data_IF_146524394560
#
_entry.id   IF_146524394560
#
_cell.length_a   1.000
_cell.length_b   1.000
_cell.length_c   1.000
_cell.angle_alpha   90.00
_cell.angle_beta   90.00
_cell.angle_gamma   90.00
#
_symmetry.space_group_name_H-M   'P 1'
#
loop_
_entity.id
_entity.type
_entity.pdbx_description
1 polymer ?
#
# COMPACT_ATOMS: atom_id res chain seq x y z
N UNK A 1 3.67 -6.21 -12.06
CA UNK A 1 3.25 -5.11 -11.50
C UNK A 1 3.47 -5.51 -9.81
N UNK A 2 3.82 -6.56 -9.78
CA UNK A 2 4.70 -6.65 -8.08
C UNK A 2 5.96 -6.34 -7.85
N UNK A 3 6.47 -6.76 -8.79
CA UNK A 3 8.24 -5.95 -9.06
C UNK A 3 8.26 -4.69 -8.98
N UNK A 4 7.17 -3.86 -9.72
CA UNK A 4 7.46 -2.31 -9.65
C UNK A 4 6.64 -1.70 -8.36
N UNK A 5 5.82 -2.42 -7.62
CA UNK A 5 5.23 -2.13 -6.41
C UNK A 5 6.30 -2.32 -5.16
N UNK A 6 6.95 -3.31 -5.43
CA UNK A 6 7.93 -3.76 -4.49
C UNK A 6 9.41 -2.14 -4.78
N UNK A 7 9.66 -2.20 -5.94
CA UNK A 7 10.83 -1.15 -6.29
C UNK A 7 10.41 -0.01 -6.14
N UNK A 8 9.01 0.59 -5.95
CA UNK A 8 8.21 1.95 -5.30
C UNK A 8 8.64 1.72 -3.99
N UNK A 9 8.26 0.85 -3.21
CA UNK A 9 8.47 0.39 -1.74
C UNK A 9 9.76 0.33 -1.22
N UNK A 10 11.37 0.29 -2.16
CA UNK A 10 12.48 0.29 -2.26
C UNK A 10 12.92 1.38 -1.59
N UNK A 11 12.87 1.84 -0.06
CA UNK A 11 13.52 3.02 -0.03
C UNK A 11 15.23 3.20 -0.53
N UNK A 12 15.34 3.90 -1.61
CA UNK A 12 16.94 3.99 -2.07
C UNK A 12 17.70 4.59 -0.97
N UNK A 13 18.93 3.85 -0.42
CA UNK A 13 19.78 4.59 0.20
C UNK A 13 20.32 5.95 0.00
N UNK A 14 19.88 6.71 -1.16
CA UNK A 14 19.85 7.74 -1.98
C UNK A 14 19.38 8.44 -2.31
N UNK A 15 18.61 9.62 -2.39
CA UNK A 15 17.90 9.99 -2.96
C UNK A 15 17.36 10.26 -4.01
N UNK A 16 16.66 9.94 -5.49
CA UNK A 16 16.77 9.66 -6.77
C UNK A 16 15.46 10.52 -6.94
N UNK A 17 15.70 10.89 -8.29
CA UNK A 17 14.47 11.45 -8.81
C UNK A 17 13.97 10.25 -9.55
N UNK A 18 12.59 10.51 -9.36
CA UNK A 18 11.31 9.19 -10.17
C UNK A 18 10.32 10.27 -10.30
N UNK A 19 9.61 9.70 -11.84
CA UNK A 19 8.64 10.32 -12.36
C UNK A 19 7.40 8.76 -11.93
N UNK A 20 6.36 9.27 -11.07
CA UNK A 20 5.22 8.32 -10.87
C UNK A 20 4.04 8.49 -11.66
N UNK A 21 3.18 7.69 -12.02
CA UNK A 21 1.34 7.89 -11.89
C UNK A 21 1.16 8.26 -11.04
N UNK A 22 -0.13 9.03 -10.87
CA UNK A 22 -0.45 10.04 -9.64
C UNK A 22 -0.92 8.63 -8.32
N UNK A 23 -1.69 7.57 -8.76
CA UNK A 23 -1.61 6.44 -8.15
C UNK A 23 -1.00 5.82 -7.24
N UNK A 24 0.10 5.43 -7.93
CA UNK A 24 1.49 4.94 -7.50
C UNK A 24 2.23 6.09 -6.71
N UNK A 25 2.02 7.35 -6.81
CA UNK A 25 2.38 8.51 -5.98
C UNK A 25 1.77 8.83 -4.70
N UNK A 26 0.43 8.31 -4.73
CA UNK A 26 -0.14 8.35 -3.47
C UNK A 26 -0.04 7.22 -2.97
N UNK A 27 0.28 5.84 -3.03
CA UNK A 27 0.25 4.78 -2.52
C UNK A 27 1.23 4.26 -1.93
N UNK A 28 2.48 4.95 -2.63
CA UNK A 28 4.14 5.32 -1.88
C UNK A 28 3.58 6.38 -1.03
N UNK A 29 3.51 7.65 -0.59
CA UNK A 29 2.99 8.66 0.00
C UNK A 29 2.31 8.27 1.48
N UNK A 30 1.59 7.61 1.17
CA UNK A 30 0.51 6.86 2.69
C UNK A 30 1.54 5.33 3.24
N UNK A 31 2.31 5.04 2.48
CA UNK A 31 3.12 3.69 2.87
C UNK A 31 4.34 4.70 3.80
N UNK A 32 5.34 5.64 3.36
CA UNK A 32 6.58 6.51 3.50
C UNK A 32 5.46 7.02 4.36
N UNK A 33 4.58 7.68 5.15
CA UNK A 33 4.17 8.41 6.06
C UNK A 33 3.65 7.29 7.08
N UNK A 34 3.99 6.19 6.83
CA UNK A 34 3.72 5.34 7.80
C UNK A 34 1.94 4.80 8.33
N UNK A 35 1.46 4.68 6.88
CA UNK A 35 -0.33 4.19 6.89
C UNK A 35 0.43 2.73 7.43
N UNK A 36 -0.37 1.91 8.45
CA UNK A 36 -0.43 0.22 8.34
C UNK A 36 -1.73 -0.06 8.63
N UNK A 37 -2.64 0.71 7.83
CA UNK A 37 -4.68 0.19 7.93
C UNK A 37 -4.91 1.01 6.36
N UNK A 38 -5.65 -0.03 5.69
CA UNK A 38 -5.56 0.63 4.24
C UNK A 38 -7.74 -0.09 3.98
N UNK A 39 -8.68 0.73 3.98
CA UNK A 39 -10.52 0.39 3.62
C UNK A 39 -10.42 0.84 2.88
N UNK A 40 -11.01 -0.13 1.93
CA UNK A 40 -11.94 0.54 -0.07
C UNK A 40 -12.65 0.09 0.11
N UNK A 41 -13.79 0.52 -0.90
CA UNK A 41 -14.61 0.43 -2.00
C UNK A 41 -13.77 0.67 -3.32
N UNK A 42 -14.65 -0.59 -4.17
CA UNK A 42 -13.13 -0.44 -5.39
C UNK A 42 -14.99 0.75 -6.43
N UNK A 43 -13.77 1.00 -7.12
CA UNK A 43 -14.38 2.87 -8.04
C UNK A 43 -13.24 2.64 -8.96
N UNK A 44 -13.33 3.37 -9.93
CA UNK A 44 -12.68 3.72 -11.34
C UNK A 44 -12.92 5.44 -10.78
N UNK A 45 -11.67 5.94 -10.54
CA UNK A 45 -9.99 5.54 -10.87
C UNK A 45 -9.49 4.90 -9.18
N UNK A 46 -9.87 4.78 -7.95
CA UNK A 46 -9.57 4.40 -6.92
C UNK A 46 -8.80 3.23 -6.87
N UNK A 47 -9.34 2.59 -7.36
CA UNK A 47 -9.11 0.59 -7.29
C UNK A 47 -7.59 0.64 -7.76
N UNK A 48 -7.12 1.18 -8.70
CA UNK A 48 -5.80 1.09 -8.82
C UNK A 48 -5.00 1.33 -7.72
N UNK A 49 -4.98 2.39 -6.82
CA UNK A 49 -4.66 2.73 -5.54
C UNK A 49 -4.72 1.74 -4.64
N UNK A 50 -6.30 1.02 -4.24
CA UNK A 50 -6.42 -0.40 -3.69
C UNK A 50 -5.60 -1.37 -3.68
N UNK A 51 -5.65 -1.61 -5.04
CA UNK A 51 -4.51 -3.04 -5.80
C UNK A 51 -3.34 -2.43 -5.57
N UNK A 52 -2.78 -1.49 -5.33
CA UNK A 52 -1.10 -1.35 -4.57
C UNK A 52 -1.16 -1.50 -3.59
N UNK A 53 -1.88 -1.18 -2.35
CA UNK A 53 -1.91 -1.98 -1.24
C UNK A 53 -2.57 -3.07 -0.80
N UNK A 54 -3.20 -4.09 -1.61
CA UNK A 54 -3.15 -5.67 -1.47
C UNK A 54 -2.15 -5.85 -2.01
N UNK A 55 -1.64 -5.73 -3.01
CA UNK A 55 -0.74 -6.24 -3.48
C UNK A 55 0.79 -5.85 -2.72
N UNK A 56 0.96 -5.38 -1.80
CA UNK A 56 1.92 -4.49 -0.40
C UNK A 56 1.38 -5.84 0.52
N UNK A 57 0.48 -6.07 1.21
CA UNK A 57 -0.03 -6.79 2.16
C UNK A 57 -0.05 -8.03 1.56
N UNK A 58 -0.10 -9.00 0.59
CA UNK A 58 -0.54 -9.67 -0.01
C UNK A 58 1.16 -10.23 0.03
N UNK A 59 2.04 -9.41 -0.45
CA UNK A 59 3.75 -9.86 -0.29
C UNK A 59 4.30 -9.81 0.83
N UNK A 60 3.67 -8.87 2.13
CA UNK A 60 3.96 -9.00 3.12
C UNK A 60 3.25 -10.23 3.94
N UNK A 61 2.75 -11.04 3.43
CA UNK A 61 1.95 -12.19 4.11
C UNK A 61 2.62 -13.19 3.57
N UNK A 62 3.10 -13.38 2.30
CA UNK A 62 4.07 -14.14 1.88
C UNK A 62 5.49 -14.60 2.15
N UNK A 63 5.47 -15.71 2.96
CA UNK A 63 6.47 -16.31 3.15
C UNK A 63 8.35 -16.67 2.66
N UNK A 64 8.54 -15.42 1.76
CA UNK A 64 9.57 -16.00 1.19
C UNK A 64 10.67 -14.82 1.70
N UNK A 65 10.34 -13.90 3.00
CA UNK A 65 10.68 -12.85 3.54
C UNK A 65 12.14 -13.08 3.89
N UNK A 66 13.01 -13.89 3.28
CA UNK A 66 14.06 -14.30 3.86
C UNK A 66 15.58 -13.24 3.01
N UNK A 67 15.30 -12.13 2.54
CA UNK A 67 16.47 -11.34 2.41
C UNK A 67 16.07 -10.06 2.24
N UNK A 68 14.91 -9.84 1.75
CA UNK A 68 14.51 -8.53 0.97
C UNK A 68 13.98 -7.45 2.41
N UNK A 69 14.57 -6.50 2.79
CA UNK A 69 14.33 -5.78 4.04
C UNK A 69 12.95 -5.67 4.19
N UNK A 70 12.85 -5.60 5.51
CA UNK A 70 11.52 -5.34 5.76
C UNK A 70 10.98 -3.52 5.66
N UNK A 71 10.32 -3.12 4.26
CA UNK A 71 10.83 -1.98 3.92
C UNK A 71 9.77 -1.37 4.61
N UNK A 72 8.85 -1.62 5.26
CA UNK A 72 7.98 -1.09 5.98
C UNK A 72 8.37 -1.04 7.67
N UNK A 73 7.73 -0.34 8.30
CA UNK A 73 8.08 -0.53 9.85
C UNK A 73 7.07 -1.46 10.19
N UNK A 74 6.10 -1.51 9.88
CA UNK A 74 4.82 -2.53 10.13
C UNK A 74 4.20 -2.86 9.11
N UNK A 75 3.04 -4.26 9.42
CA UNK A 75 2.46 -4.93 8.54
C UNK A 75 1.51 -3.76 8.11
N UNK A 76 0.72 -4.06 7.08
CA UNK A 76 0.38 -2.99 6.52
C UNK A 76 -1.02 -4.21 5.98
N UNK A 77 -1.93 -3.34 6.67
CA UNK A 77 -3.32 -4.51 6.88
C UNK A 77 -4.18 -3.70 5.52
N UNK A 78 -5.03 -4.81 4.82
CA UNK A 78 -5.87 -4.61 3.88
C UNK A 78 -7.12 -4.82 3.44
N UNK A 79 -8.31 -4.22 3.43
CA UNK A 79 -9.60 -4.66 3.31
C UNK A 79 -10.60 -3.94 1.75
N UNK A 80 -11.11 -5.14 1.25
CA UNK A 80 -12.30 -4.38 0.43
C UNK A 80 -13.40 -4.31 1.52
N UNK A 81 -14.47 -3.25 1.46
CA UNK A 81 -15.58 -2.76 2.11
C UNK A 81 -17.10 -3.30 0.83
N UNK A 82 -17.94 -3.47 1.47
CA UNK A 82 -19.25 -3.22 0.96
C UNK A 82 -19.84 -2.07 0.12
N UNK A 83 -18.96 -0.85 0.59
CA UNK A 83 -19.71 0.52 0.37
C UNK A 83 -18.30 1.32 1.00
N UNK A 84 -18.74 3.11 0.30
CA UNK A 84 -17.44 3.69 1.10
C UNK A 84 -18.10 4.17 2.44
N UNK A 85 -18.99 4.36 2.85
CA UNK A 85 -19.23 4.05 4.19
C UNK A 85 -18.91 3.06 5.46
N UNK A 86 -18.91 2.12 4.83
CA UNK A 86 -18.21 0.59 5.50
C UNK A 86 -16.89 0.97 5.60
N UNK A 87 -16.52 1.48 4.45
CA UNK A 87 -15.00 1.45 4.14
C UNK A 87 -14.33 3.30 5.40
N UNK A 88 -15.19 3.14 5.49
CA UNK A 88 -14.86 4.86 6.12
C UNK A 88 -15.50 4.59 7.71
N UNK A 89 -16.20 3.79 7.92
CA UNK A 89 -16.27 3.30 9.53
C UNK A 89 -14.95 2.23 10.10
N UNK A 90 -14.33 1.36 9.16
CA UNK A 90 -13.53 0.59 9.32
C UNK A 90 -12.30 1.17 10.01
N UNK A 91 -12.25 2.34 8.79
CA UNK A 91 -10.76 3.19 9.00
C UNK A 91 -10.55 4.19 10.39
N UNK A 92 -12.19 4.38 10.54
CA UNK A 92 -11.87 5.31 12.55
C UNK A 92 -11.71 4.14 12.98
N UNK A 93 -12.40 3.35 12.92
CA UNK A 93 -12.20 1.88 14.10
C UNK A 93 -10.73 1.71 14.15
N UNK A 94 -10.09 1.51 13.34
CA UNK A 94 -8.47 0.85 12.97
C UNK A 94 -7.48 2.61 13.75
N UNK A 95 -8.00 3.53 13.61
CA UNK A 95 -7.12 4.37 14.14
C UNK A 95 -7.29 4.46 15.56
#
# INVERSE_FOLDING_TARGET
MIKKVVDILTSYDTPYKLSAIGNEAIARGALEAGVDGVFSYPGTPSTEISEIFNLVSEFQASSNQSKEKNLLKTNLYFEYSINEKIALEKAIAFS
#
